data_IF_017832533674
#
_entry.id   IF_017832533674
#
_cell.length_a   1.000
_cell.length_b   1.000
_cell.length_c   1.000
_cell.angle_alpha   90.00
_cell.angle_beta   90.00
_cell.angle_gamma   90.00
#
_symmetry.space_group_name_H-M   'P 1'
#
loop_
_entity.id
_entity.type
_entity.pdbx_description
1 polymer ?
2 non-polymer ?
3 water ?
#
# COMPACT_ATOMS: atom_id res chain seq x y z
N UNK A 1 -17.04 5.45 13.72
CA UNK A 1 -17.11 4.28 12.81
C UNK A 1 -17.01 4.76 11.38
N UNK A 2 -15.98 4.29 10.70
CA UNK A 2 -15.65 4.73 9.38
C UNK A 2 -15.12 3.47 8.70
N UNK A 3 -15.19 3.44 7.38
CA UNK A 3 -14.47 2.38 6.68
C UNK A 3 -13.07 2.85 6.38
N UNK A 4 -12.14 1.91 6.21
CA UNK A 4 -10.81 2.21 5.67
C UNK A 4 -10.73 1.65 4.26
N UNK A 5 -9.73 2.11 3.52
CA UNK A 5 -9.53 1.66 2.15
C UNK A 5 -9.44 0.15 2.07
N UNK A 6 -8.82 -0.48 3.07
CA UNK A 6 -8.69 -1.93 3.02
C UNK A 6 -10.05 -2.62 2.95
N UNK A 7 -11.06 -1.98 3.54
CA UNK A 7 -12.43 -2.54 3.60
C UNK A 7 -13.10 -2.61 2.24
N UNK A 8 -12.50 -1.94 1.26
CA UNK A 8 -13.13 -1.72 -0.05
C UNK A 8 -12.65 -2.70 -1.12
N UNK A 9 -11.70 -3.56 -0.74
CA UNK A 9 -11.12 -4.54 -1.68
C UNK A 9 -11.60 -5.94 -1.40
N UNK A 10 -11.67 -6.73 -2.47
CA UNK A 10 -12.02 -8.13 -2.43
C UNK A 10 -10.72 -8.96 -2.42
N UNK A 11 -10.25 -9.35 -1.23
CA UNK A 11 -9.01 -10.12 -1.17
C UNK A 11 -9.25 -11.59 -1.46
N UNK A 12 -8.23 -12.28 -1.96
CA UNK A 12 -8.38 -13.67 -2.39
C UNK A 12 -8.36 -14.63 -1.20
N UNK A 13 -7.76 -14.15 -0.10
CA UNK A 13 -7.66 -14.86 1.19
C UNK A 13 -7.42 -13.85 2.31
N UNK A 14 -7.63 -14.27 3.56
CA UNK A 14 -7.24 -13.42 4.70
C UNK A 14 -5.74 -13.12 4.73
N UNK A 15 -4.93 -14.08 4.30
CA UNK A 15 -3.49 -13.86 4.25
C UNK A 15 -3.16 -12.73 3.27
N UNK A 16 -3.83 -12.72 2.12
CA UNK A 16 -3.59 -11.68 1.12
C UNK A 16 -3.96 -10.31 1.71
N UNK A 17 -5.10 -10.24 2.40
CA UNK A 17 -5.52 -9.00 3.08
C UNK A 17 -4.42 -8.52 4.05
N UNK A 18 -3.91 -9.44 4.85
CA UNK A 18 -2.92 -9.04 5.86
C UNK A 18 -1.64 -8.57 5.18
N UNK A 19 -1.28 -9.19 4.06
CA UNK A 19 -0.09 -8.71 3.33
C UNK A 19 -0.29 -7.26 2.86
N UNK A 20 -1.48 -6.97 2.31
CA UNK A 20 -1.82 -5.61 1.92
C UNK A 20 -1.74 -4.65 3.10
N UNK A 21 -2.33 -5.08 4.21
CA UNK A 21 -2.30 -4.31 5.45
C UNK A 21 -0.86 -3.95 5.84
N UNK A 22 0.06 -4.92 5.82
CA UNK A 22 1.42 -4.64 6.23
C UNK A 22 2.11 -3.71 5.23
N UNK A 23 1.93 -3.98 3.95
CA UNK A 23 2.58 -3.16 2.93
C UNK A 23 2.13 -1.72 2.99
N UNK A 24 0.85 -1.50 3.23
CA UNK A 24 0.34 -0.11 3.22
C UNK A 24 0.73 0.61 4.50
N UNK A 25 1.15 -0.13 5.50
CA UNK A 25 1.61 0.50 6.73
C UNK A 25 3.10 0.81 6.71
N UNK A 26 3.84 -0.02 5.98
CA UNK A 26 5.31 0.09 5.95
C UNK A 26 5.86 0.93 4.80
N UNK A 27 5.05 1.10 3.77
CA UNK A 27 5.32 2.09 2.74
C UNK A 27 4.68 3.38 3.21
N UNK A 28 5.47 4.45 3.29
CA UNK A 28 4.97 5.72 3.81
C UNK A 28 5.15 6.83 2.78
N UNK A 29 4.45 7.94 2.98
CA UNK A 29 4.71 9.13 2.19
C UNK A 29 5.07 10.29 3.12
N UNK A 30 6.37 10.38 3.49
CA UNK A 30 6.88 11.19 4.62
C UNK A 30 6.67 12.71 4.50
N UNK A 31 6.50 13.20 3.28
CA UNK A 31 6.21 14.62 3.09
C UNK A 31 4.72 14.90 2.92
N UNK A 32 3.94 13.87 2.54
CA UNK A 32 2.49 13.99 2.38
C UNK A 32 1.89 14.62 3.63
N UNK A 33 0.78 15.33 3.47
CA UNK A 33 0.12 15.88 4.64
C UNK A 33 -0.34 14.71 5.51
N UNK A 34 -0.78 13.62 4.88
CA UNK A 34 -1.03 12.37 5.60
C UNK A 34 -0.06 11.30 5.13
N UNK A 35 0.88 10.92 5.99
CA UNK A 35 2.00 10.07 5.58
C UNK A 35 1.65 8.59 5.51
N UNK A 36 0.50 8.22 6.09
CA UNK A 36 0.01 6.85 6.23
C UNK A 36 -0.79 6.47 4.98
N UNK A 37 -0.16 5.73 4.06
CA UNK A 37 -0.81 5.24 2.81
C UNK A 37 -2.01 4.32 3.08
N UNK A 38 -2.08 3.72 4.28
CA UNK A 38 -3.29 2.97 4.66
C UNK A 38 -4.44 3.88 5.02
N UNK A 39 -4.15 5.09 5.51
CA UNK A 39 -5.25 5.93 6.01
C UNK A 39 -5.63 7.08 5.11
N UNK A 40 -4.68 7.56 4.31
CA UNK A 40 -4.93 8.72 3.45
C UNK A 40 -6.04 8.59 2.39
N UNK A 41 -6.85 9.63 2.17
CA UNK A 41 -7.78 9.64 1.04
C UNK A 41 -7.27 10.51 -0.14
N UNK A 42 -6.01 10.91 -0.06
CA UNK A 42 -5.35 11.56 -1.17
C UNK A 42 -5.29 10.64 -2.41
N UNK A 43 -5.47 11.22 -3.62
CA UNK A 43 -5.36 10.45 -4.83
C UNK A 43 -4.11 9.59 -4.89
N UNK A 44 -2.95 10.11 -4.48
CA UNK A 44 -1.74 9.27 -4.55
C UNK A 44 -1.89 7.98 -3.73
N UNK A 45 -2.53 8.09 -2.57
CA UNK A 45 -2.69 6.88 -1.71
C UNK A 45 -3.61 5.84 -2.34
N UNK A 46 -4.71 6.30 -2.94
CA UNK A 46 -5.60 5.38 -3.64
C UNK A 46 -4.82 4.70 -4.77
N UNK A 47 -4.04 5.47 -5.54
CA UNK A 47 -3.17 4.90 -6.58
C UNK A 47 -2.19 3.83 -6.06
N UNK A 48 -1.48 4.14 -4.98
CA UNK A 48 -0.54 3.18 -4.40
C UNK A 48 -1.23 1.92 -3.89
N UNK A 49 -2.38 2.08 -3.21
CA UNK A 49 -3.08 0.91 -2.67
C UNK A 49 -3.57 0.05 -3.83
N UNK A 50 -4.10 0.70 -4.86
CA UNK A 50 -4.58 0.01 -6.05
C UNK A 50 -3.45 -0.82 -6.68
N UNK A 51 -2.25 -0.25 -6.71
CA UNK A 51 -1.09 -0.92 -7.31
C UNK A 51 -0.60 -2.08 -6.46
N UNK A 52 -0.55 -1.88 -5.14
CA UNK A 52 -0.19 -2.94 -4.22
C UNK A 52 -1.14 -4.11 -4.32
N UNK A 53 -2.43 -3.84 -4.30
CA UNK A 53 -3.45 -4.89 -4.50
C UNK A 53 -3.23 -5.66 -5.80
N UNK A 54 -2.97 -4.91 -6.88
CA UNK A 54 -2.81 -5.48 -8.22
C UNK A 54 -1.64 -6.43 -8.19
N UNK A 55 -0.55 -5.96 -7.60
CA UNK A 55 0.66 -6.79 -7.56
C UNK A 55 0.57 -8.00 -6.66
N UNK A 56 -0.13 -7.87 -5.54
CA UNK A 56 -0.44 -9.07 -4.72
C UNK A 56 -1.17 -10.11 -5.53
N UNK A 57 -2.13 -9.65 -6.30
CA UNK A 57 -2.95 -10.58 -7.09
C UNK A 57 -2.21 -11.15 -8.31
N UNK A 58 -1.19 -10.42 -8.79
CA UNK A 58 -0.28 -10.92 -9.85
C UNK A 58 0.69 -11.99 -9.35
N UNK A 59 0.81 -12.10 -8.03
CA UNK A 59 1.68 -13.15 -7.43
C UNK A 59 3.08 -12.60 -7.14
N UNK A 60 3.19 -11.29 -6.93
CA UNK A 60 4.46 -10.66 -6.60
C UNK A 60 4.72 -10.87 -5.10
N UNK A 61 5.99 -11.02 -4.71
CA UNK A 61 6.33 -11.18 -3.31
C UNK A 61 6.33 -9.81 -2.62
N UNK A 62 6.30 -9.84 -1.29
CA UNK A 62 6.39 -8.63 -0.48
C UNK A 62 7.62 -7.81 -0.90
N UNK A 63 8.78 -8.48 -1.00
CA UNK A 63 10.03 -7.84 -1.45
C UNK A 63 9.96 -7.19 -2.82
N UNK A 64 9.35 -7.88 -3.78
CA UNK A 64 9.20 -7.37 -5.14
C UNK A 64 8.30 -6.14 -5.15
N UNK A 65 7.22 -6.20 -4.37
CA UNK A 65 6.29 -5.10 -4.29
C UNK A 65 6.95 -3.83 -3.74
N UNK A 66 7.68 -3.97 -2.64
CA UNK A 66 8.35 -2.82 -2.03
C UNK A 66 9.30 -2.17 -3.03
N UNK A 67 10.12 -3.01 -3.67
CA UNK A 67 11.04 -2.55 -4.68
C UNK A 67 10.32 -1.78 -5.79
N UNK A 68 9.23 -2.33 -6.32
CA UNK A 68 8.47 -1.65 -7.37
C UNK A 68 7.99 -0.25 -6.95
N UNK A 69 7.22 -0.16 -5.85
CA UNK A 69 6.64 1.13 -5.42
C UNK A 69 7.68 2.20 -5.07
N UNK A 70 8.79 1.78 -4.46
CA UNK A 70 9.90 2.68 -4.14
C UNK A 70 10.61 3.18 -5.42
N UNK A 71 10.94 2.25 -6.30
CA UNK A 71 11.65 2.58 -7.52
C UNK A 71 10.79 3.34 -8.53
N UNK A 72 9.48 3.10 -8.49
CA UNK A 72 8.56 3.75 -9.42
C UNK A 72 8.02 5.09 -8.92
N UNK A 73 7.96 5.28 -7.60
CA UNK A 73 7.37 6.50 -7.00
C UNK A 73 8.21 7.14 -5.90
N UNK A 74 9.53 7.03 -6.04
CA UNK A 74 10.48 7.58 -5.07
C UNK A 74 10.40 9.07 -4.75
N UNK A 75 9.69 9.85 -5.57
CA UNK A 75 9.51 11.28 -5.28
C UNK A 75 8.58 11.54 -4.10
N UNK A 76 7.71 10.57 -3.79
CA UNK A 76 6.82 10.71 -2.64
C UNK A 76 6.80 9.50 -1.70
N UNK A 77 7.07 8.31 -2.23
CA UNK A 77 7.02 7.05 -1.46
C UNK A 77 8.36 6.65 -0.83
N UNK A 78 8.32 6.14 0.40
CA UNK A 78 9.51 5.62 1.09
C UNK A 78 9.20 4.41 1.95
N UNK A 79 10.02 3.37 1.82
CA UNK A 79 9.86 2.17 2.62
C UNK A 79 10.40 2.40 4.03
N UNK A 80 9.54 2.19 5.02
CA UNK A 80 9.89 2.39 6.43
C UNK A 80 9.62 1.10 7.22
N UNK A 81 10.55 0.13 7.15
CA UNK A 81 10.33 -1.14 7.85
C UNK A 81 10.12 -0.92 9.35
N UNK A 82 9.29 -1.75 10.00
CA UNK A 82 8.94 -1.54 11.40
C UNK A 82 10.06 -1.91 12.39
X LIG B 1 6.19 -6.10 5.53
X LIG B 1 5.46 -5.96 4.31
X LIG B 1 6.36 -5.25 3.32
X LIG B 1 7.73 -5.54 3.56
X LIG B 1 8.09 -6.85 3.15
X LIG B 1 9.53 -6.95 2.67
X LIG B 1 10.01 -8.16 3.26
X LIG B 1 10.65 -9.02 2.33
X LIG B 1 11.39 -10.01 3.19
X LIG B 1 10.49 -10.56 4.14
X LIG C 1 8.25 -6.68 -9.80
X LIG C 1 8.35 -7.25 -11.11
X LIG C 1 8.65 -8.74 -10.95
X LIG C 1 10.06 -8.95 -10.99
X LIG C 1 10.67 -8.85 -9.70
X LIG C 1 12.17 -8.73 -9.86
X LIG C 1 12.78 -9.62 -8.93
X LIG C 1 13.90 -9.04 -8.28
X LIG C 1 13.63 -8.92 -6.78
X LIG C 1 12.94 -10.08 -6.34
#
# INVERSE_FOLDING_TARGET
GSHMAIDTYEFASDAERERFRNLTQELRCPKCQNQDIADSNAPIAADLRKQIYGQLQQGKSDGEIVDYMVARYGDFVRYKPPVN
PG4 O1 C1 C2 O2 C3 C4 O3 C5 C6 O4
PG4 O1 C1 C2 O2 C3 C4 O3 C5 C6 O4
#
